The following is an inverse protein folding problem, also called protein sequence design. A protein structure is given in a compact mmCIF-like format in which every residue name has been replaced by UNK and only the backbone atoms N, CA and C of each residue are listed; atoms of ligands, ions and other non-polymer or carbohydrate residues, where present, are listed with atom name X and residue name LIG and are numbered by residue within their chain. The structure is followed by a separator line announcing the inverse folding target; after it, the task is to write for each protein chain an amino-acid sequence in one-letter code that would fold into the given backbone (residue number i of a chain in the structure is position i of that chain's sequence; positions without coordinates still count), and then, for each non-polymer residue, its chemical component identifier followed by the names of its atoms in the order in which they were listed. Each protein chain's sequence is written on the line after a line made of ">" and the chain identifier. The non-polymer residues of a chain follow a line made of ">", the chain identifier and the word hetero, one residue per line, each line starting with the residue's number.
data_IF_944276460938
#
_entry.id   IF_944276460938
#
_cell.length_a   1.000
_cell.length_b   1.000
_cell.length_c   1.000
_cell.angle_alpha   90.00
_cell.angle_beta   90.00
_cell.angle_gamma   90.00
#
_symmetry.space_group_name_H-M   'P 1'
#
loop_
_entity.id
_entity.type
_entity.pdbx_description
1 polymer ?
#
# COMPACT_ATOMS: atom_id res chain seq x y z
N UNK A 1 -76.70 -3.67 -60.35
CA UNK A 1 -76.39 -3.21 -61.47
C UNK A 1 -74.65 -2.86 -61.25
N UNK A 2 -73.71 -4.02 -61.57
CA UNK A 2 -72.89 -3.62 -62.58
C UNK A 2 -71.02 -4.19 -61.96
N UNK A 3 -71.07 -4.97 -62.69
CA UNK A 3 -69.41 -5.99 -62.97
C UNK A 3 -68.81 -5.82 -62.54
N UNK A 4 -68.15 -6.54 -61.58
CA UNK A 4 -66.57 -7.15 -61.21
C UNK A 4 -65.67 -6.95 -62.69
N UNK A 5 -64.47 -6.32 -62.55
CA UNK A 5 -63.07 -6.85 -63.19
C UNK A 5 -62.71 -7.54 -62.56
N UNK A 6 -62.37 -8.46 -62.18
CA UNK A 6 -61.00 -9.68 -62.21
C UNK A 6 -59.46 -9.11 -63.01
N UNK A 7 -58.65 -8.86 -62.02
CA UNK A 7 -57.45 -8.75 -63.08
C UNK A 7 -56.24 -9.81 -62.24
N UNK A 8 -55.72 -10.79 -62.74
CA UNK A 8 -54.83 -11.43 -62.51
C UNK A 8 -53.78 -11.15 -62.36
N UNK A 9 -52.96 -11.20 -61.20
CA UNK A 9 -51.55 -10.83 -61.26
C UNK A 9 -50.61 -12.05 -61.10
N UNK A 10 -49.37 -11.87 -61.73
CA UNK A 10 -48.76 -13.02 -61.87
C UNK A 10 -47.75 -12.95 -60.81
N UNK A 11 -47.54 -14.44 -60.40
CA UNK A 11 -46.34 -13.97 -58.70
C UNK A 11 -44.27 -14.08 -59.34
N UNK A 12 -44.03 -12.72 -58.88
CA UNK A 12 -43.01 -12.43 -59.30
C UNK A 12 -41.98 -13.05 -58.46
N UNK A 13 -40.96 -14.09 -59.04
CA UNK A 13 -40.28 -14.77 -58.20
C UNK A 13 -38.98 -13.92 -57.45
N UNK A 14 -38.67 -13.75 -56.28
CA UNK A 14 -37.43 -12.96 -55.95
C UNK A 14 -36.01 -13.91 -55.72
N UNK A 15 -35.34 -14.02 -56.29
CA UNK A 15 -33.93 -14.70 -55.96
C UNK A 15 -33.62 -14.01 -54.99
N UNK A 16 -33.65 -14.51 -53.56
CA UNK A 16 -32.66 -13.96 -52.76
C UNK A 16 -31.63 -14.66 -52.49
N UNK A 17 -30.05 -12.98 -53.08
CA UNK A 17 -28.93 -13.82 -52.70
C UNK A 17 -28.80 -13.55 -51.39
N UNK A 18 -28.44 -15.26 -50.61
CA UNK A 18 -27.98 -15.06 -49.51
C UNK A 18 -26.21 -15.17 -49.63
N UNK A 19 -26.07 -13.84 -48.91
CA UNK A 19 -24.38 -13.47 -49.19
C UNK A 19 -24.23 -13.66 -47.53
N UNK A 20 -23.10 -15.12 -47.55
CA UNK A 20 -22.96 -15.54 -46.32
C UNK A 20 -21.41 -14.76 -45.62
N UNK A 21 -21.41 -13.18 -45.17
CA UNK A 21 -20.89 -12.63 -43.96
C UNK A 21 -20.30 -13.66 -43.15
N UNK A 22 -18.55 -14.30 -43.44
CA UNK A 22 -18.14 -14.87 -42.14
C UNK A 22 -17.49 -14.15 -41.91
N UNK A 23 -17.73 -13.53 -40.42
CA UNK A 23 -17.83 -12.99 -39.67
C UNK A 23 -16.14 -13.66 -39.02
N UNK A 24 -14.96 -13.42 -39.45
CA UNK A 24 -13.40 -13.57 -38.50
C UNK A 24 -13.42 -13.51 -37.22
N UNK A 25 -14.19 -13.86 -35.88
CA UNK A 25 -13.87 -13.19 -34.76
C UNK A 25 -12.32 -13.32 -34.53
N UNK A 26 -11.81 -12.12 -34.66
CA UNK A 26 -10.67 -12.44 -34.23
C UNK A 26 -10.46 -12.81 -32.56
N UNK A 27 -10.55 -13.34 -31.30
CA UNK A 27 -10.46 -13.49 -30.28
C UNK A 27 -8.96 -13.33 -29.54
N UNK A 28 -8.93 -11.98 -29.66
CA UNK A 28 -7.29 -11.39 -28.89
C UNK A 28 -7.51 -12.76 -27.52
N UNK A 29 -7.22 -13.29 -27.42
CA UNK A 29 -6.76 -14.39 -26.28
C UNK A 29 -6.00 -12.93 -25.45
N UNK A 30 -6.00 -11.70 -24.86
CA UNK A 30 -4.83 -11.45 -23.93
C UNK A 30 -4.95 -12.60 -22.94
N UNK A 31 -3.72 -13.27 -22.98
CA UNK A 31 -3.34 -14.12 -21.47
C UNK A 31 -3.38 -13.51 -20.52
N UNK A 32 -4.10 -14.20 -19.36
CA UNK A 32 -3.81 -13.59 -18.20
C UNK A 32 -2.38 -13.57 -17.96
N UNK A 33 -1.96 -11.82 -17.19
CA UNK A 33 -0.79 -11.55 -17.26
C UNK A 33 -0.12 -12.63 -16.09
N UNK A 34 1.13 -13.55 -17.04
CA UNK A 34 2.00 -14.37 -16.65
C UNK A 34 2.38 -13.93 -14.98
N UNK A 35 2.06 -14.64 -13.63
CA UNK A 35 2.62 -14.22 -12.60
C UNK A 35 3.66 -14.13 -12.33
N UNK A 36 4.18 -12.87 -11.73
CA UNK A 36 5.30 -12.68 -11.68
C UNK A 36 6.25 -13.34 -11.11
N UNK A 37 7.54 -14.15 -11.13
CA UNK A 37 8.24 -14.49 -10.28
C UNK A 37 8.29 -13.98 -8.83
N UNK A 38 8.01 -14.62 -8.13
CA UNK A 38 7.85 -13.70 -6.63
C UNK A 38 8.84 -14.96 -5.72
N UNK A 39 9.41 -14.03 -5.22
CA UNK A 39 10.15 -15.44 -3.95
C UNK A 39 10.08 -14.94 -2.03
N UNK A 40 9.19 -16.11 -1.25
CA UNK A 40 9.19 -15.86 -0.09
C UNK A 40 10.12 -16.05 0.51
N UNK A 41 10.33 -15.60 1.56
CA UNK A 41 11.50 -15.78 2.99
C UNK A 41 11.37 -15.84 4.21
N UNK A 42 11.73 -16.21 5.37
CA UNK A 42 11.70 -15.29 6.66
C UNK A 42 13.10 -14.85 6.75
N UNK A 43 13.80 -13.87 7.56
CA UNK A 43 14.78 -13.90 8.63
C UNK A 43 14.53 -13.64 10.31
N UNK A 44 14.97 -14.45 11.01
CA UNK A 44 15.26 -14.59 12.61
C UNK A 44 15.87 -13.67 13.10
N UNK A 45 15.40 -12.72 13.37
CA UNK A 45 16.11 -11.53 14.12
C UNK A 45 16.30 -12.33 15.65
N UNK A 46 17.60 -12.87 16.18
CA UNK A 46 17.70 -13.47 17.55
C UNK A 46 17.86 -12.14 18.38
N UNK A 47 17.03 -12.36 19.75
CA UNK A 47 16.89 -11.19 20.64
C UNK A 47 16.84 -9.84 20.10
N UNK A 48 15.97 -9.63 19.78
CA UNK A 48 15.24 -8.52 19.40
C UNK A 48 14.83 -7.43 20.73
N UNK A 49 15.62 -6.78 20.35
CA UNK A 49 15.38 -5.35 21.66
C UNK A 49 14.58 -4.37 21.07
N UNK A 50 13.37 -4.12 22.18
CA UNK A 50 12.65 -3.25 21.40
C UNK A 50 12.95 -1.64 22.34
N UNK A 51 11.95 -0.86 21.73
CA UNK A 51 12.55 0.85 22.65
C UNK A 51 11.70 0.63 23.75
N UNK A 52 10.69 -0.07 23.88
CA UNK A 52 9.84 -0.05 25.34
C UNK A 52 11.18 -1.06 26.26
N UNK A 53 12.23 -1.65 25.76
CA UNK A 53 12.95 -2.62 26.62
C UNK A 53 12.74 -3.68 26.88
N UNK A 54 11.29 -4.37 26.08
CA UNK A 54 10.92 -5.72 25.83
C UNK A 54 11.95 -6.73 25.20
N UNK A 55 12.46 -7.74 25.46
CA UNK A 55 13.39 -8.57 24.34
C UNK A 55 12.27 -9.55 23.82
N UNK A 56 12.61 -10.20 22.43
CA UNK A 56 11.53 -10.85 22.05
C UNK A 56 13.04 -11.88 21.54
N UNK A 57 13.12 -13.23 22.22
CA UNK A 57 14.04 -14.06 22.04
C UNK A 57 14.27 -14.09 20.05
N UNK A 58 12.74 -14.70 19.53
CA UNK A 58 13.53 -14.80 18.24
C UNK A 58 12.27 -13.76 17.21
N UNK A 59 12.69 -12.76 16.75
CA UNK A 59 11.66 -12.76 15.65
C UNK A 59 12.14 -12.55 14.57
N UNK A 60 10.78 -13.49 13.70
CA UNK A 60 10.68 -13.02 12.64
C UNK A 60 9.91 -12.17 11.47
N UNK A 61 10.67 -11.82 10.50
CA UNK A 61 10.06 -10.87 9.54
C UNK A 61 10.37 -11.56 8.83
N UNK A 62 8.99 -12.30 8.32
CA UNK A 62 9.00 -12.17 6.38
C UNK A 62 8.62 -11.46 5.57
N UNK A 63 9.33 -11.94 4.31
CA UNK A 63 9.49 -11.35 3.10
C UNK A 63 9.19 -11.59 1.83
N UNK A 64 8.95 -10.77 1.07
CA UNK A 64 8.73 -10.79 -0.34
C UNK A 64 9.84 -10.37 -1.58
N UNK A 65 10.68 -11.07 -2.20
CA UNK A 65 11.23 -10.61 -3.50
C UNK A 65 10.72 -10.55 -4.73
N UNK A 66 11.19 -9.87 -5.74
CA UNK A 66 11.27 -9.81 -7.21
C UNK A 66 12.28 -9.66 -7.78
N UNK A 67 12.82 -10.58 -9.10
CA UNK A 67 14.22 -10.08 -9.49
C UNK A 67 15.29 -10.33 -8.56
N UNK A 68 16.54 -10.13 -8.71
CA UNK A 68 17.84 -10.90 -8.51
C UNK A 68 18.89 -9.24 -7.88
N UNK A 69 19.44 -9.72 -6.78
CA UNK A 69 20.53 -8.91 -6.59
C UNK A 69 21.50 -8.90 -7.56
N UNK A 70 22.28 -7.17 -8.16
CA UNK A 70 22.86 -7.52 -8.55
C UNK A 70 24.00 -6.52 -8.28
N UNK A 71 25.56 -6.74 -8.11
CA UNK A 71 26.52 -6.64 -7.06
C UNK A 71 27.22 -5.72 -8.16
N UNK A 72 28.05 -4.60 -7.88
CA UNK A 72 28.94 -3.37 -8.47
C UNK A 72 30.31 -3.94 -8.11
N UNK A 73 31.44 -3.47 -8.78
CA UNK A 73 32.74 -3.44 -8.56
C UNK A 73 33.29 -4.04 -7.21
N UNK A 74 32.58 -3.08 -5.91
CA UNK A 74 33.01 -3.26 -4.99
C UNK A 74 32.42 -4.39 -4.05
N UNK A 75 31.44 -5.00 -4.47
CA UNK A 75 30.45 -6.19 -3.76
C UNK A 75 29.50 -5.49 -3.08
N UNK A 76 28.54 -4.40 -3.32
CA UNK A 76 27.95 -3.73 -2.99
C UNK A 76 26.25 -3.73 -3.99
N UNK A 77 25.56 -4.18 -2.88
CA UNK A 77 23.75 -4.36 -4.01
C UNK A 77 23.33 -3.22 -4.34
N UNK A 78 23.87 -2.71 -5.92
CA UNK A 78 23.18 -1.78 -6.15
C UNK A 78 21.93 -1.41 -7.21
N UNK A 79 21.02 -2.65 -7.13
CA UNK A 79 19.81 -2.52 -7.67
C UNK A 79 18.70 -2.87 -6.59
N UNK A 80 18.74 -2.64 -5.62
CA UNK A 80 17.93 -3.16 -4.37
C UNK A 80 16.95 -1.86 -4.37
N UNK A 81 15.59 -2.23 -4.14
CA UNK A 81 14.10 -1.28 -4.04
C UNK A 81 13.46 -1.70 -2.69
N UNK A 82 13.40 -1.14 -1.75
CA UNK A 82 12.51 -1.65 -0.60
C UNK A 82 10.82 -0.70 -1.11
N UNK A 83 10.26 -1.39 -0.75
CA UNK A 83 8.73 -0.73 -0.51
C UNK A 83 8.29 -1.34 0.70
N UNK A 84 7.49 -0.74 1.45
CA UNK A 84 6.73 -0.36 2.93
C UNK A 84 5.22 -0.59 2.73
N UNK A 85 5.18 -1.26 3.08
CA UNK A 85 3.54 -0.86 3.20
C UNK A 85 2.86 -0.34 4.82
N UNK A 86 1.28 -0.19 4.43
CA UNK A 86 0.41 0.39 5.10
C UNK A 86 0.05 -0.59 6.52
N UNK A 87 -0.23 0.61 7.20
CA UNK A 87 -1.45 -0.20 8.78
C UNK A 87 -2.16 -1.39 8.16
N UNK A 88 -2.51 -3.04 8.55
CA UNK A 88 -2.96 -3.24 8.28
C UNK A 88 -2.74 -4.05 7.06
N UNK A 89 -1.88 -3.82 6.14
CA UNK A 89 -1.28 -4.40 5.02
C UNK A 89 -0.02 -5.60 5.25
N UNK A 90 0.40 -5.73 3.74
CA UNK A 90 1.51 -6.67 4.03
C UNK A 90 2.51 -6.29 2.66
N UNK A 91 3.55 -7.16 2.52
CA UNK A 91 3.94 -7.21 1.12
C UNK A 91 3.02 -7.49 0.00
N UNK A 92 2.60 -8.34 0.32
CA UNK A 92 1.70 -8.75 -0.81
C UNK A 92 0.88 -7.63 -1.79
N UNK A 93 0.45 -6.53 -0.56
CA UNK A 93 -0.35 -5.47 -1.50
C UNK A 93 0.13 -5.14 -2.70
N UNK A 94 1.50 -5.00 -2.45
CA UNK A 94 2.17 -4.54 -3.73
C UNK A 94 2.51 -5.50 -5.05
N UNK A 95 1.92 -6.20 -5.08
CA UNK A 95 1.42 -7.78 -6.02
C UNK A 95 0.08 -7.58 -6.78
N UNK A 96 -0.56 -6.71 -6.43
CA UNK A 96 -1.87 -6.28 -7.21
C UNK A 96 -1.64 -5.59 -8.10
N UNK A 97 -2.73 -5.55 -9.70
CA UNK A 97 -2.65 -5.01 -10.70
C UNK A 97 -2.38 -3.99 -11.06
N UNK A 98 -3.02 -2.99 -9.91
CA UNK A 98 -2.84 -1.56 -9.92
C UNK A 98 -1.88 -1.25 -9.67
N UNK A 99 -0.44 -2.19 -8.97
CA UNK A 99 0.97 -1.67 -8.36
C UNK A 99 1.46 -2.20 -9.44
N UNK A 100 1.75 -3.69 -9.31
CA UNK A 100 2.64 -4.41 -9.94
C UNK A 100 2.49 -4.59 -11.72
N UNK A 101 1.41 -4.69 -11.91
CA UNK A 101 0.78 -4.46 -13.92
C UNK A 101 1.37 -2.80 -13.95
N UNK A 102 1.87 -2.13 -13.30
CA UNK A 102 2.36 -0.29 -14.02
C UNK A 102 3.91 -0.67 -13.57
N UNK A 103 4.24 -1.46 -12.49
CA UNK A 103 5.84 -1.14 -12.05
C UNK A 103 6.92 -2.03 -12.65
N UNK A 104 6.57 -3.47 -12.74
CA UNK A 104 7.50 -4.30 -12.43
C UNK A 104 7.57 -5.61 -14.05
N UNK A 105 6.98 -5.15 -14.89
CA UNK A 105 7.04 -5.63 -16.16
C UNK A 105 7.97 -4.99 -16.93
N UNK A 106 8.68 -5.57 -18.66
CA UNK A 106 9.65 -5.00 -18.65
C UNK A 106 9.42 -3.84 -19.41
N UNK A 107 10.38 -3.13 -19.34
CA UNK A 107 10.28 -1.62 -19.57
C UNK A 107 9.70 -0.93 -18.82
N UNK A 108 9.20 -1.45 -17.72
CA UNK A 108 8.34 -0.71 -16.35
C UNK A 108 9.35 0.33 -15.58
N UNK A 109 9.22 1.33 -14.57
CA UNK A 109 9.84 1.86 -13.78
C UNK A 109 10.93 1.16 -12.90
N UNK A 110 10.13 -0.54 -12.22
CA UNK A 110 10.88 -0.93 -11.64
C UNK A 110 10.57 -2.79 -12.08
N UNK A 111 11.09 -2.89 -13.48
CA UNK A 111 11.25 -3.48 -14.15
C UNK A 111 12.28 -4.91 -13.38
N UNK A 112 11.80 -6.17 -13.04
CA UNK A 112 12.31 -6.94 -12.08
C UNK A 112 13.27 -7.67 -12.63
N UNK A 113 13.56 -7.76 -14.10
CA UNK A 113 14.63 -8.27 -14.97
C UNK A 113 15.64 -6.90 -14.41
N UNK A 114 16.10 -5.54 -13.79
CA UNK A 114 16.70 -4.62 -13.12
C UNK A 114 16.77 -4.40 -11.79
N UNK A 115 15.68 -4.58 -11.67
CA UNK A 115 15.66 -4.42 -9.72
C UNK A 115 15.42 -5.66 -9.20
N UNK A 116 16.04 -5.75 -8.16
CA UNK A 116 15.55 -6.21 -6.97
C UNK A 116 14.87 -5.45 -6.15
N UNK A 117 13.59 -6.01 -6.14
CA UNK A 117 12.13 -5.84 -5.45
C UNK A 117 12.02 -6.25 -3.97
N UNK A 118 12.24 -5.71 -2.65
CA UNK A 118 11.73 -6.21 -1.03
C UNK A 118 10.86 -5.93 -0.78
N UNK A 119 9.82 -6.60 -0.16
CA UNK A 119 8.62 -6.67 0.04
C UNK A 119 8.21 -7.08 1.55
N UNK A 120 8.44 -6.68 2.49
CA UNK A 120 8.63 -7.53 3.50
C UNK A 120 7.61 -6.62 4.27
N UNK A 121 6.85 -8.07 5.36
CA UNK A 121 5.80 -7.53 5.93
C UNK A 121 6.81 -6.86 7.38
N UNK A 122 5.90 -6.00 8.11
CA UNK A 122 6.65 -5.00 8.70
C UNK A 122 6.10 -5.87 10.20
N UNK A 123 6.56 -5.77 11.69
CA UNK A 123 6.38 -6.30 12.72
C UNK A 123 4.92 -6.08 13.26
N UNK A 124 4.21 -7.22 13.47
CA UNK A 124 2.35 -7.40 13.69
C UNK A 124 2.17 -7.17 12.52
N UNK A 125 2.21 -7.50 10.99
CA UNK A 125 1.69 -7.75 9.79
C UNK A 125 2.08 -8.72 9.28
N UNK A 126 1.12 -9.24 8.35
CA UNK A 126 1.25 -11.00 7.30
C UNK A 126 1.51 -11.63 8.19
N UNK A 127 3.16 -12.47 7.41
CA UNK A 127 3.70 -13.43 8.12
C UNK A 127 4.75 -13.25 9.23
N UNK A 128 5.14 -11.97 9.45
CA UNK A 128 5.90 -12.07 10.42
C UNK A 128 5.39 -12.26 11.86
N UNK A 129 6.31 -12.01 12.95
CA UNK A 129 5.83 -11.88 14.23
C UNK A 129 4.87 -10.86 14.66
N UNK A 130 3.79 -11.42 15.19
CA UNK A 130 2.61 -10.92 15.80
C UNK A 130 1.80 -11.16 16.88
N UNK A 131 0.61 -10.28 17.68
CA UNK A 131 0.27 -11.00 18.87
C UNK A 131 -0.38 -12.57 18.35
N UNK A 132 -1.23 -12.48 17.39
CA UNK A 132 -1.60 -13.23 16.74
C UNK A 132 -1.07 -15.03 16.76
N UNK A 133 0.31 -14.63 17.25
CA UNK A 133 0.77 -15.91 16.73
C UNK A 133 0.72 -17.00 18.82
N UNK A 134 0.57 -16.27 19.44
CA UNK A 134 0.18 -17.00 20.71
C UNK A 134 0.82 -16.23 21.86
N UNK A 135 0.81 -15.06 21.64
CA UNK A 135 1.44 -14.47 22.40
C UNK A 135 0.17 -13.28 22.64
N UNK A 136 -0.75 -13.23 21.95
CA UNK A 136 -1.49 -12.18 22.37
C UNK A 136 -1.38 -10.93 23.14
N UNK A 137 -1.58 -10.52 24.37
CA UNK A 137 -1.78 -9.22 24.89
C UNK A 137 -0.41 -8.88 25.43
N UNK A 138 0.34 -10.27 25.58
CA UNK A 138 1.73 -9.99 25.90
C UNK A 138 3.10 -9.97 25.16
N UNK A 139 2.26 -9.73 24.06
CA UNK A 139 3.38 -9.36 22.61
C UNK A 139 4.24 -8.11 23.19
N UNK A 140 5.14 -7.83 22.84
CA UNK A 140 6.14 -6.89 23.52
C UNK A 140 5.35 -5.51 22.57
N UNK A 141 5.46 -4.32 23.11
CA UNK A 141 4.49 -3.03 22.46
C UNK A 141 5.73 -2.81 21.84
N UNK A 142 5.87 -2.60 20.57
CA UNK A 142 6.79 -1.98 19.24
C UNK A 142 6.05 -0.24 18.65
N UNK A 143 7.24 -0.02 18.24
CA UNK A 143 7.17 1.34 17.54
C UNK A 143 7.09 1.83 16.32
N UNK A 144 7.40 2.58 15.92
CA UNK A 144 7.48 2.53 14.24
C UNK A 144 9.40 2.61 13.69
N UNK A 145 10.26 3.13 15.17
CA UNK A 145 11.25 3.17 15.03
C UNK A 145 11.50 1.30 15.19
N UNK A 146 10.99 0.88 15.94
CA UNK A 146 11.49 -0.63 16.25
C UNK A 146 11.21 -1.33 14.68
N UNK A 147 10.01 -0.99 13.98
CA UNK A 147 9.89 -1.58 12.48
C UNK A 147 10.96 -1.18 11.80
N UNK A 148 11.52 0.01 11.63
CA UNK A 148 12.28 0.84 11.13
C UNK A 148 13.83 -0.18 11.19
N UNK A 149 14.43 -0.41 12.18
CA UNK A 149 14.89 -1.25 12.89
C UNK A 149 15.60 -2.77 12.96
N UNK A 150 13.81 -3.25 12.43
CA UNK A 150 13.64 -4.78 12.42
C UNK A 150 13.61 -5.07 10.81
N UNK A 151 13.36 -3.74 10.11
CA UNK A 151 13.74 -3.72 8.33
C UNK A 151 15.15 -3.61 7.63
N UNK A 152 15.60 -3.24 8.62
CA UNK A 152 17.60 -2.57 8.86
C UNK A 152 18.10 -3.88 8.71
N UNK A 153 17.83 -4.70 9.73
CA UNK A 153 18.06 -5.97 10.19
C UNK A 153 18.46 -7.06 9.14
N UNK A 154 16.90 -6.67 8.71
CA UNK A 154 16.61 -8.07 7.49
C UNK A 154 17.37 -7.23 6.05
N UNK A 155 17.33 -6.25 5.86
CA UNK A 155 18.48 -5.76 4.57
C UNK A 155 19.52 -6.76 5.00
N UNK A 156 20.27 -6.35 6.09
CA UNK A 156 22.01 -6.30 6.19
C UNK A 156 22.56 -7.74 6.46
N UNK A 157 21.55 -8.00 7.29
CA UNK A 157 21.92 -9.45 7.67
C UNK A 157 21.29 -10.27 7.24
N UNK A 158 20.11 -10.06 6.63
CA UNK A 158 18.92 -11.76 6.18
C UNK A 158 19.59 -11.30 4.38
N UNK A 159 19.45 -10.53 4.24
CA UNK A 159 19.39 -10.10 2.55
C UNK A 159 20.88 -9.48 2.30
N UNK A 160 21.71 -9.46 2.38
CA UNK A 160 23.15 -9.02 2.35
C UNK A 160 23.04 -7.56 1.57
N UNK A 161 22.18 -6.84 1.41
CA UNK A 161 21.86 -5.62 1.24
C UNK A 161 22.52 -4.56 2.16
N UNK A 162 23.21 -3.54 1.91
CA UNK A 162 23.80 -2.44 2.52
C UNK A 162 23.67 -1.28 1.45
N UNK A 163 23.32 -1.15 0.19
CA UNK A 163 22.66 0.37 0.27
C UNK A 163 21.11 -0.04 -0.92
N UNK A 164 20.66 1.02 -0.76
CA UNK A 164 18.59 0.91 -1.81
C UNK A 164 19.25 1.61 -2.83
N UNK A 165 18.71 1.77 -4.18
CA UNK A 165 18.64 2.39 -5.13
C UNK A 165 17.37 3.55 -4.70
N UNK A 166 16.39 2.43 -4.12
CA UNK A 166 15.27 3.57 -3.75
C UNK A 166 14.56 2.63 -2.49
N UNK A 167 14.24 3.46 -1.61
CA UNK A 167 13.25 3.47 -0.75
C UNK A 167 11.97 4.18 -0.79
N UNK A 168 10.57 3.47 -1.16
CA UNK A 168 9.50 3.67 -1.24
C UNK A 168 8.49 3.13 0.02
N UNK A 169 7.88 4.14 0.48
CA UNK A 169 6.44 3.82 1.46
C UNK A 169 5.42 4.32 1.22
N UNK A 170 4.50 3.46 1.41
CA UNK A 170 2.82 3.64 1.52
C UNK A 170 2.27 4.03 2.91
N UNK A 171 1.61 5.09 3.28
CA UNK A 171 0.86 5.28 4.26
C UNK A 171 1.25 5.02 5.80
N UNK A 172 1.60 4.06 6.58
CA UNK A 172 3.03 3.86 7.53
C UNK A 172 3.56 3.15 7.06
N UNK A 173 3.83 2.45 5.90
CA UNK A 173 5.45 2.61 5.17
C UNK A 173 5.70 4.32 4.69
N UNK A 174 5.43 5.18 4.69
CA UNK A 174 5.36 6.67 3.90
C UNK A 174 5.97 7.33 5.80
N UNK A 175 5.68 6.91 6.58
CA UNK A 175 5.95 7.70 8.10
C UNK A 175 7.52 6.23 8.10
N UNK A 176 7.37 5.55 7.93
CA UNK A 176 8.80 4.94 8.33
C UNK A 176 9.95 5.36 7.40
N UNK A 177 9.48 5.87 5.67
CA UNK A 177 10.88 6.33 4.88
C UNK A 177 11.20 7.21 5.38
N UNK A 178 10.16 8.20 6.16
CA UNK A 178 10.94 8.91 6.97
C UNK A 178 11.76 9.01 7.88
N UNK A 179 11.66 8.36 8.74
CA UNK A 179 12.49 7.47 9.67
C UNK A 179 13.94 6.73 9.20
N UNK A 180 13.22 6.39 8.40
CA UNK A 180 14.64 5.89 7.31
C UNK A 180 15.63 6.71 7.03
N UNK A 181 15.68 7.42 6.58
CA UNK A 181 15.65 8.59 5.87
C UNK A 181 16.64 9.60 7.10
N UNK A 182 16.47 9.72 8.18
CA UNK A 182 16.87 10.05 9.25
C UNK A 182 18.04 9.32 10.44
N UNK A 183 17.63 7.78 10.67
CA UNK A 183 18.15 7.12 10.96
C UNK A 183 19.50 6.83 9.89
N UNK A 184 18.99 6.65 8.70
CA UNK A 184 20.17 5.87 7.77
C UNK A 184 20.59 6.77 6.40
N UNK A 185 20.67 7.99 6.61
CA UNK A 185 20.65 8.58 5.41
C UNK A 185 21.66 8.79 4.25
N UNK A 186 22.49 7.56 4.34
CA UNK A 186 23.38 7.29 3.40
C UNK A 186 23.13 5.78 2.63
N UNK A 187 22.09 5.41 3.65
CA UNK A 187 21.70 3.80 3.22
C UNK A 187 20.97 4.05 1.71
N UNK A 188 20.07 4.93 1.41
CA UNK A 188 19.29 4.99 -0.28
C UNK A 188 19.70 6.13 -1.00
N UNK A 189 19.68 6.20 -2.56
CA UNK A 189 19.76 6.42 -3.27
C UNK A 189 18.66 8.06 -3.44
N UNK A 190 17.89 7.22 -3.18
CA UNK A 190 16.21 7.99 -3.77
C UNK A 190 15.49 7.65 -2.27
N UNK A 191 14.63 8.56 -1.94
CA UNK A 191 13.30 7.90 -1.21
C UNK A 191 12.05 8.86 -1.47
N UNK A 192 10.76 8.19 -2.08
CA UNK A 192 9.50 8.26 -1.64
C UNK A 192 8.43 7.83 -1.36
N UNK A 193 8.53 8.70 -0.08
CA UNK A 193 7.16 8.43 0.90
C UNK A 193 5.62 9.17 0.34
N UNK A 194 4.47 8.00 0.37
CA UNK A 194 3.20 8.27 -0.40
C UNK A 194 2.33 8.29 0.68
N UNK A 195 1.55 9.23 0.47
CA UNK A 195 0.33 9.66 1.51
C UNK A 195 0.50 9.46 3.61
N UNK A 196 1.45 10.18 3.95
CA UNK A 196 1.39 10.49 5.31
C UNK A 196 2.14 12.08 5.11
N UNK A 197 2.01 12.35 6.35
CA UNK A 197 2.70 13.88 6.93
C UNK A 197 3.82 13.62 8.00
N UNK A 198 5.35 14.20 7.66
CA UNK A 198 6.57 14.10 8.65
C UNK A 198 6.53 14.98 10.03
N UNK A 199 4.85 14.55 10.69
CA UNK A 199 4.57 15.14 11.99
C UNK A 199 4.08 14.49 13.13
N UNK A 200 3.97 14.78 14.14
CA UNK A 200 3.11 13.98 14.96
C UNK A 200 1.84 13.51 14.24
N UNK A 201 1.45 12.64 14.84
CA UNK A 201 -0.02 12.18 14.75
C UNK A 201 -0.84 13.13 15.64
N UNK A 202 -1.27 13.72 15.04
CA UNK A 202 -2.72 14.59 15.56
C UNK A 202 -3.96 14.39 15.16
N UNK A 203 -5.10 15.80 15.44
CA UNK A 203 -6.03 15.97 15.14
C UNK A 203 -6.84 15.06 14.79
N UNK A 204 -7.75 15.11 13.80
CA UNK A 204 -8.67 13.98 13.28
C UNK A 204 -8.14 12.66 13.05
N UNK A 205 -6.78 12.85 12.32
CA UNK A 205 -5.52 11.51 12.65
C UNK A 205 -6.21 10.96 13.37
N UNK A 206 -5.40 11.21 14.24
CA UNK A 206 -5.51 10.52 16.02
C UNK A 206 -6.85 10.27 16.56
N UNK A 207 -8.00 11.31 16.51
CA UNK A 207 -9.55 10.93 16.68
C UNK A 207 -9.47 9.17 16.22
N UNK A 208 -9.97 9.35 15.03
CA UNK A 208 -10.32 7.55 14.43
C UNK A 208 -8.92 6.60 15.04
N UNK A 209 -8.02 6.75 15.56
CA UNK A 209 -7.13 5.91 15.91
C UNK A 209 -7.50 5.77 17.17
N UNK A 210 -7.44 6.75 18.29
CA UNK A 210 -7.95 6.72 19.38
C UNK A 210 -10.11 5.93 19.78
N UNK A 211 -10.38 6.29 18.67
CA UNK A 211 -11.95 5.79 18.67
C UNK A 211 -11.56 4.35 18.26
N UNK A 212 -10.94 3.95 17.50
CA UNK A 212 -10.38 2.27 16.69
C UNK A 212 -9.94 1.23 18.23
N UNK A 213 -8.93 1.91 18.75
CA UNK A 213 -8.16 1.52 20.37
C UNK A 213 -9.35 1.47 21.02
N UNK A 214 -10.40 2.74 21.62
CA UNK A 214 -11.41 2.41 22.37
C UNK A 214 -12.25 1.36 22.21
N UNK A 215 -13.06 1.37 21.28
CA UNK A 215 -13.65 0.27 20.81
C UNK A 215 -13.11 -0.93 20.76
N UNK A 216 -12.05 -1.39 20.86
CA UNK A 216 -11.54 -3.02 21.18
C UNK A 216 -11.35 -3.19 22.81
N UNK A 217 -10.98 -1.82 23.40
CA UNK A 217 -10.10 -2.13 24.80
C UNK A 217 -11.33 -1.88 25.63
N UNK A 218 -12.34 -1.79 24.82
CA UNK A 218 -13.53 -1.35 25.67
C UNK A 218 -14.92 -2.90 25.95
N UNK A 219 -15.03 -3.32 24.58
CA UNK A 219 -15.43 -3.94 24.80
C UNK A 219 -15.06 -5.12 25.81
N UNK A 220 -15.65 -6.25 26.64
CA UNK A 220 -15.57 -7.54 27.18
C UNK A 220 -15.46 -8.58 26.85
N UNK A 221 -15.40 -8.84 25.62
CA UNK A 221 -15.32 -10.07 24.41
C UNK A 221 -13.89 -9.56 24.11
N UNK A 222 -12.82 -8.80 24.13
CA UNK A 222 -11.56 -8.74 23.85
C UNK A 222 -10.92 -9.58 25.49
N UNK A 223 -11.35 -9.67 26.24
CA UNK A 223 -11.36 -10.04 27.66
C UNK A 223 -9.29 -9.89 27.96
N UNK A 224 -8.72 -8.27 27.71
CA UNK A 224 -7.56 -8.01 27.78
C UNK A 224 -6.59 -8.59 26.84
N UNK A 225 -7.26 -8.90 26.04
CA UNK A 225 -6.40 -9.55 24.40
C UNK A 225 -6.51 -10.79 24.89
N UNK A 226 -6.74 -11.77 25.61
CA UNK A 226 -6.98 -13.26 25.98
C UNK A 226 -8.20 -13.61 25.54
N UNK A 227 -9.07 -13.18 24.09
CA UNK A 227 -10.35 -13.64 23.89
C UNK A 227 -10.28 -15.53 23.10
N UNK A 228 -11.38 -15.82 22.85
CA UNK A 228 -11.32 -17.47 22.58
C UNK A 228 -11.82 -16.84 21.02
N UNK A 229 -12.99 -16.31 20.84
CA UNK A 229 -13.26 -15.82 19.63
C UNK A 229 -13.38 -14.36 19.36
N UNK A 230 -12.75 -13.68 18.27
CA UNK A 230 -12.94 -12.25 17.59
C UNK A 230 -13.66 -11.52 18.37
N UNK A 231 -13.94 -10.52 19.14
CA UNK A 231 -14.87 -9.73 19.56
C UNK A 231 -15.23 -8.94 18.31
N UNK A 232 -15.94 -9.52 17.45
CA UNK A 232 -16.92 -9.09 16.32
C UNK A 232 -17.32 -7.54 16.35
N UNK A 233 -17.83 -6.87 17.50
CA UNK A 233 -18.81 -5.91 17.33
C UNK A 233 -17.85 -4.56 17.59
N UNK A 234 -16.29 -5.01 18.05
CA UNK A 234 -15.60 -3.84 18.74
C UNK A 234 -14.73 -3.51 17.09
N UNK A 235 -14.57 -5.20 16.37
CA UNK A 235 -13.77 -5.30 15.17
C UNK A 235 -14.53 -4.33 14.01
N UNK A 236 -15.81 -4.51 14.07
CA UNK A 236 -17.03 -3.94 13.24
C UNK A 236 -16.95 -2.63 13.30
N UNK A 237 -16.82 -2.04 14.55
CA UNK A 237 -16.48 -0.55 14.54
C UNK A 237 -15.52 -0.13 14.14
N UNK A 238 -14.15 -1.06 14.35
CA UNK A 238 -12.50 -0.65 13.37
C UNK A 238 -12.89 -0.84 12.15
N UNK A 239 -13.33 -1.61 11.31
CA UNK A 239 -13.65 -1.47 10.38
C UNK A 239 -14.61 -0.33 9.46
N UNK A 240 -15.20 -0.33 9.95
CA UNK A 240 -16.58 0.99 9.82
C UNK A 240 -15.49 2.54 9.56
N UNK A 241 -14.70 2.69 10.79
CA UNK A 241 -13.51 3.78 10.64
C UNK A 241 -12.81 3.46 9.91
N UNK A 242 -12.03 2.48 9.26
CA UNK A 242 -11.31 2.37 8.25
C UNK A 242 -11.59 2.27 7.15
N UNK A 243 -12.89 1.83 6.92
CA UNK A 243 -13.84 2.27 5.05
C UNK A 243 -13.61 4.20 5.26
N UNK A 244 -14.51 4.49 5.95
CA UNK A 244 -14.54 5.90 6.39
C UNK A 244 -13.32 7.08 5.52
N UNK A 245 -11.76 6.18 6.73
CA UNK A 245 -10.82 7.39 7.11
C UNK A 245 -10.16 7.30 5.42
N UNK A 246 -10.17 5.69 4.68
CA UNK A 246 -9.41 4.97 3.67
C UNK A 246 -10.85 5.63 2.04
N UNK A 247 -11.54 6.12 2.34
CA UNK A 247 -12.22 6.48 1.11
C UNK A 247 -12.65 7.59 0.79
N UNK A 248 -12.46 8.16 -0.95
CA UNK A 248 -12.76 9.38 -1.09
C UNK A 248 -13.72 9.86 -1.68
N UNK A 249 -14.32 10.89 -1.45
CA UNK A 249 -15.63 11.43 -1.69
C UNK A 249 -16.60 10.92 -2.96
N UNK A 250 -15.48 12.07 -3.93
CA UNK A 250 -16.03 11.52 -5.34
C UNK A 250 -16.26 10.08 -5.94
N UNK A 251 -15.66 9.44 -5.89
CA UNK A 251 -15.06 7.78 -5.93
C UNK A 251 -15.96 7.33 -5.34
N UNK A 252 -16.33 7.51 -4.22
CA UNK A 252 -17.57 6.95 -3.39
C UNK A 252 -18.89 7.39 -3.90
N UNK A 253 -19.23 8.44 -4.28
CA UNK A 253 -19.98 9.38 -4.93
C UNK A 253 -20.64 8.58 -6.62
N UNK A 254 -19.45 8.26 -6.90
CA UNK A 254 -19.40 7.66 -8.47
C UNK A 254 -19.61 6.08 -8.55
N UNK A 255 -19.03 5.55 -7.36
CA UNK A 255 -18.74 3.83 -7.34
C UNK A 255 -20.45 3.80 -7.06
N UNK A 256 -21.37 4.36 -6.11
CA UNK A 256 -21.93 4.07 -4.70
C UNK A 256 -23.14 5.01 -5.18
N UNK A 257 -23.53 5.37 -6.36
CA UNK A 257 -24.54 6.64 -5.96
C UNK A 257 -26.12 6.19 -5.40
N UNK A 258 -26.53 5.48 -5.09
CA UNK A 258 -27.87 5.09 -4.85
C UNK A 258 -27.68 4.66 -3.17
N UNK A 259 -28.55 4.66 -2.12
CA UNK A 259 -28.77 4.05 -0.76
C UNK A 259 -28.30 2.81 -0.61
N UNK A 260 -29.05 2.41 -1.43
CA UNK A 260 -28.76 0.84 -1.31
C UNK A 260 -27.52 0.08 -1.58
N UNK A 261 -27.16 1.07 -2.86
CA UNK A 261 -25.07 0.70 -3.51
C UNK A 261 -24.07 1.17 -2.42
N UNK A 262 -24.70 2.06 -1.14
CA UNK A 262 -23.73 2.54 -0.62
C UNK A 262 -24.15 1.40 1.06
N UNK A 263 -25.49 1.29 1.36
CA UNK A 263 -25.39 0.43 2.29
C UNK A 263 -24.75 -1.11 1.90
N UNK A 264 -25.06 -1.51 0.73
CA UNK A 264 -24.74 -2.46 0.38
C UNK A 264 -22.41 -2.84 0.25
N UNK A 265 -21.94 -1.45 0.14
CA UNK A 265 -20.85 -1.40 0.24
C UNK A 265 -20.30 -1.49 1.87
N UNK A 266 -21.29 -1.03 2.84
CA UNK A 266 -20.80 -1.15 4.18
C UNK A 266 -20.36 -2.24 4.35
N UNK A 267 -22.01 -3.28 4.07
CA UNK A 267 -21.93 -4.71 4.48
C UNK A 267 -20.99 -5.64 3.72
N UNK A 268 -20.30 -5.30 2.34
CA UNK A 268 -19.34 -6.12 2.01
C UNK A 268 -18.26 -6.18 2.30
N UNK A 269 -17.64 -4.60 2.65
CA UNK A 269 -16.42 -4.13 3.22
C UNK A 269 -16.16 -4.81 4.95
N UNK A 270 -17.03 -4.63 5.56
CA UNK A 270 -17.08 -5.13 7.04
C UNK A 270 -17.17 -6.65 7.04
N UNK A 271 -17.58 -7.39 6.22
CA UNK A 271 -17.94 -8.84 6.18
C UNK A 271 -16.67 -9.07 5.66
N UNK A 272 -16.01 -8.62 4.66
CA UNK A 272 -14.16 -9.41 4.59
C UNK A 272 -14.01 -9.02 5.41
N UNK A 273 -13.67 -7.60 6.00
CA UNK A 273 -13.06 -7.21 6.92
C UNK A 273 -12.64 -7.98 8.18
N UNK A 274 -13.89 -8.54 8.51
CA UNK A 274 -14.09 -9.44 9.99
C UNK A 274 -13.75 -10.97 9.32
N UNK A 275 -13.48 -11.08 8.30
CA UNK A 275 -12.71 -12.58 7.80
C UNK A 275 -11.44 -12.93 8.34
N UNK A 276 -10.96 -11.36 8.36
CA UNK A 276 -9.16 -11.71 8.35
C UNK A 276 -8.66 -10.57 9.55
N UNK A 277 -9.15 -10.10 10.04
CA UNK A 277 -9.01 -8.94 11.30
C UNK A 277 -9.09 -9.79 12.52
N UNK A 278 -7.84 -9.73 13.45
CA UNK A 278 -7.25 -10.23 14.64
C UNK A 278 -7.83 -8.56 15.39
N UNK A 279 -8.25 -8.79 16.38
CA UNK A 279 -8.42 -7.71 17.24
C UNK A 279 -6.65 -7.44 18.24
N UNK A 280 -5.81 -7.97 18.54
CA UNK A 280 -4.93 -7.66 19.45
C UNK A 280 -4.04 -7.07 18.18
N UNK A 281 -3.80 -7.93 17.23
CA UNK A 281 -3.13 -7.69 15.71
C UNK A 281 -3.31 -6.34 15.46
N UNK A 282 -4.68 -5.54 15.23
CA UNK A 282 -5.03 -4.45 14.56
C UNK A 282 -4.42 -3.38 15.96
N UNK A 283 -5.07 -3.53 17.60
CA UNK A 283 -4.93 -2.66 17.69
C UNK A 283 -3.36 -2.35 18.51
N UNK A 284 -2.24 -3.29 18.06
CA UNK A 284 -1.06 -3.01 18.25
C UNK A 284 -0.29 -2.57 16.96
N UNK A 285 -0.75 -2.88 16.00
CA UNK A 285 -0.75 -1.87 14.44
C UNK A 285 -1.12 -0.65 14.64
N UNK A 286 -2.30 -0.38 14.67
CA UNK A 286 -2.66 1.61 15.37
C UNK A 286 -1.51 1.78 16.34
N UNK A 287 -1.64 1.49 17.78
CA UNK A 287 -1.06 1.69 18.54
C UNK A 287 0.78 2.33 18.45
N UNK A 288 1.41 1.19 17.62
CA UNK A 288 2.97 1.40 16.92
C UNK A 288 3.25 2.72 16.56
N UNK A 289 2.06 3.75 15.75
CA UNK A 289 2.50 4.84 15.45
C UNK A 289 2.32 6.43 17.05
N UNK A 290 2.80 5.80 17.97
CA UNK A 290 2.13 6.65 18.86
C UNK A 290 3.20 7.48 19.33
N UNK A 291 4.87 6.99 18.59
CA UNK A 291 6.17 8.01 19.55
C UNK A 291 5.97 8.78 18.12
N UNK A 292 5.58 8.62 16.67
CA UNK A 292 5.81 8.98 15.52
C UNK A 292 6.07 10.37 15.61
N UNK A 293 7.54 10.89 15.00
CA UNK A 293 7.79 12.33 14.65
C UNK A 293 9.11 12.51 14.36
N UNK A 294 8.90 12.62 12.60
CA UNK A 294 10.27 12.78 12.16
C UNK A 294 10.92 14.27 12.42
N UNK A 295 9.66 15.28 12.57
CA UNK A 295 9.51 16.95 12.40
C UNK A 295 10.99 17.53 12.66
N UNK A 296 11.57 17.15 13.76
CA UNK A 296 12.96 17.41 13.91
C UNK A 296 13.99 17.46 13.69
N UNK A 297 13.97 16.28 13.16
CA UNK A 297 15.48 15.98 12.04
C UNK A 297 15.44 15.78 10.34
N UNK A 298 13.96 16.46 10.29
CA UNK A 298 13.69 16.62 8.60
C UNK A 298 15.04 17.03 7.27
N UNK A 299 15.76 18.04 7.98
CA UNK A 299 17.04 18.18 7.21
C UNK A 299 18.16 17.71 7.33
N UNK A 300 17.87 16.47 8.05
CA UNK A 300 19.28 14.92 8.31
C UNK A 300 19.37 14.46 6.89
N UNK A 301 17.77 14.46 6.25
CA UNK A 301 18.01 13.37 5.54
C UNK A 301 18.28 14.08 3.70
N UNK A 302 19.43 13.35 3.65
CA UNK A 302 20.25 13.16 2.64
C UNK A 302 19.80 12.89 1.23
N UNK A 303 19.29 11.80 1.04
CA UNK A 303 18.61 11.69 0.19
C UNK A 303 17.80 12.28 -1.22
N UNK A 304 17.90 12.36 -2.12
CA UNK A 304 16.60 13.03 -3.24
C UNK A 304 15.41 12.79 -2.46
N UNK A 305 14.12 13.10 -2.21
CA UNK A 305 12.46 13.21 -1.84
C UNK A 305 11.65 13.33 -2.57
N UNK A 306 11.13 12.35 -3.20
CA UNK A 306 9.62 12.59 -3.67
C UNK A 306 8.81 12.62 -2.81
N UNK A 307 8.52 13.37 -2.79
CA UNK A 307 6.75 13.01 -1.48
C UNK A 307 5.54 13.15 -1.91
N UNK A 308 4.35 12.21 -2.09
CA UNK A 308 3.26 12.66 -3.10
C UNK A 308 2.03 12.29 -1.81
N UNK A 309 0.68 12.94 -1.85
CA UNK A 309 -0.11 13.20 -1.03
C UNK A 309 -1.30 13.00 -2.07
N UNK A 310 -2.37 12.49 -2.25
CA UNK A 310 -3.67 12.78 -2.55
C UNK A 310 -4.63 14.43 -2.23
N UNK A 311 -4.88 14.94 -2.80
CA UNK A 311 -5.93 15.86 -2.30
C UNK A 311 -7.31 15.79 -1.68
N UNK A 312 -7.63 14.65 -2.00
CA UNK A 312 -9.20 14.27 -1.54
C UNK A 312 -8.62 12.46 -0.41
N UNK A 313 -7.78 12.71 -0.14
CA UNK A 313 -7.36 11.89 1.15
C UNK A 313 -8.01 12.46 2.40
N UNK A 314 -8.70 11.93 3.41
CA UNK A 314 -9.03 11.99 5.18
C UNK A 314 -8.43 12.26 5.79
N UNK A 315 -6.90 11.52 6.16
CA UNK A 315 -5.82 10.85 7.04
C UNK A 315 -5.20 12.45 6.66
N UNK A 316 -4.72 12.88 5.53
CA UNK A 316 -3.66 13.58 5.63
C UNK A 316 -3.99 14.51 4.40
N UNK A 317 -5.28 15.65 4.94
CA UNK A 317 -5.84 16.56 4.18
C UNK A 317 -4.77 17.55 3.84
N UNK A 318 -5.07 18.66 2.20
CA UNK A 318 -4.16 19.07 2.30
C UNK A 318 -4.26 20.73 3.33
N UNK A 319 -5.56 20.78 3.27
CA UNK A 319 -5.97 22.47 3.81
C UNK A 319 -4.78 21.93 5.31
N UNK A 320 -4.63 20.98 5.87
CA UNK A 320 -3.89 21.47 7.13
C UNK A 320 -2.74 22.34 7.01
N UNK A 321 -1.93 22.24 5.80
CA UNK A 321 -0.86 23.13 4.98
C UNK A 321 0.60 22.50 5.65
N UNK A 322 0.52 21.46 6.40
CA UNK A 322 1.86 20.84 6.99
C UNK A 322 2.52 20.62 5.49
N UNK A 323 2.01 19.82 4.60
CA UNK A 323 2.80 19.18 3.42
C UNK A 323 4.01 19.86 3.22
N UNK A 324 3.12 21.27 2.27
CA UNK A 324 3.81 22.64 1.44
C UNK A 324 4.96 23.11 2.83
N UNK A 325 4.63 23.13 4.00
CA UNK A 325 5.90 23.53 5.06
C UNK A 325 6.68 22.77 5.17
N UNK A 326 6.80 21.52 5.88
CA UNK A 326 7.49 20.45 6.31
C UNK A 326 8.32 20.45 4.51
N UNK A 327 8.10 20.43 3.38
CA UNK A 327 8.79 19.84 2.08
C UNK A 327 10.10 21.03 1.76
N UNK A 328 9.44 22.00 2.70
CA UNK A 328 10.46 23.26 2.67
C UNK A 328 11.84 23.12 3.31
N UNK A 329 11.62 22.24 4.58
CA UNK A 329 13.04 21.45 5.44
C UNK A 329 13.68 20.44 4.80
N UNK A 330 12.83 19.75 3.53
CA UNK A 330 13.70 18.85 2.98
C UNK A 330 14.73 18.99 2.10
N UNK A 331 16.40 19.01 2.40
CA UNK A 331 17.08 19.57 1.45
C UNK A 331 17.27 19.46 -0.21
N UNK A 332 16.54 18.25 -0.36
CA UNK A 332 16.70 17.98 -2.23
C UNK A 332 14.69 17.63 -1.79
N UNK A 333 14.10 17.76 -1.34
CA UNK A 333 12.61 17.58 -1.19
C UNK A 333 11.91 18.23 -2.35
N UNK A 334 11.05 16.96 -2.95
CA UNK A 334 9.92 17.97 -4.01
C UNK A 334 8.53 17.57 -3.51
N UNK A 335 7.53 18.35 -3.42
CA UNK A 335 6.08 17.37 -3.12
C UNK A 335 5.36 17.67 -4.18
N UNK A 336 4.46 16.21 -4.36
CA UNK A 336 3.34 16.27 -5.04
C UNK A 336 2.36 16.33 -4.56
N UNK A 337 1.18 17.06 -5.06
CA UNK A 337 0.00 16.70 -4.74
C UNK A 337 -0.92 16.15 -5.60
N UNK A 338 -1.35 15.03 -5.87
CA UNK A 338 -2.26 14.46 -7.10
C UNK A 338 -3.51 15.27 -6.92
N UNK A 339 -4.12 15.98 -7.57
CA UNK A 339 -5.51 16.68 -7.81
C UNK A 339 -6.53 15.73 -7.79
N UNK A 340 -7.91 15.98 -6.92
CA UNK A 340 -8.60 15.22 -6.34
C UNK A 340 -9.80 14.86 -7.82
N UNK A 341 -10.08 13.69 -7.90
CA UNK A 341 -10.83 13.18 -9.11
C UNK A 341 -11.99 12.14 -8.97
N UNK A 342 -12.88 11.65 -9.81
CA UNK A 342 -13.84 10.65 -9.67
C UNK A 342 -12.87 9.09 -10.21
N UNK A 343 -11.70 9.07 -10.43
CA UNK A 343 -10.62 8.22 -10.40
C UNK A 343 -9.90 8.06 -9.18
N UNK A 344 -9.43 8.85 -8.57
CA UNK A 344 -8.42 9.23 -7.24
C UNK A 344 -9.21 7.66 -5.87
N UNK A 345 -8.73 7.74 -5.21
CA UNK A 345 -9.23 6.55 -4.08
C UNK A 345 -8.80 7.52 -2.75
N UNK A 346 -8.43 8.75 -2.67
CA UNK A 346 -8.28 9.07 -1.41
C UNK A 346 -6.59 8.99 -0.67
N UNK A 347 -6.76 8.20 0.37
CA UNK A 347 -5.91 7.90 1.10
C UNK A 347 -5.71 6.48 0.15
N UNK A 348 -6.18 6.12 0.05
CA UNK A 348 -5.67 4.38 -0.84
C UNK A 348 -4.74 5.21 -2.44
N UNK A 349 -5.15 5.99 -3.37
CA UNK A 349 -4.01 6.29 -4.32
C UNK A 349 -2.86 6.27 -3.98
N UNK A 350 -2.18 5.90 -3.08
CA UNK A 350 -1.02 5.36 -3.21
C UNK A 350 -0.40 4.14 -3.47
N UNK A 351 -1.58 3.29 -3.34
CA UNK A 351 -0.93 1.57 -3.95
C UNK A 351 -2.05 2.12 -5.74
N UNK A 352 -2.22 3.25 -6.34
CA UNK A 352 -2.69 3.47 -7.83
C UNK A 352 -1.55 3.40 -8.77
N UNK A 353 -0.25 2.85 -9.11
CA UNK A 353 0.97 3.22 -9.44
C UNK A 353 0.70 4.18 -10.29
N UNK A 354 -0.39 4.24 -11.02
CA UNK A 354 -1.21 4.80 -12.59
C UNK A 354 -0.91 6.35 -12.31
N UNK A 355 -1.16 6.46 -11.10
CA UNK A 355 -1.26 8.10 -10.56
C UNK A 355 -0.46 9.04 -10.43
N UNK A 356 0.91 8.52 -10.56
CA UNK A 356 2.35 8.60 -9.56
C UNK A 356 3.29 8.42 -10.40
N UNK A 357 3.17 7.13 -11.46
CA UNK A 357 4.07 6.12 -11.97
C UNK A 357 5.08 7.71 -12.76
N UNK A 358 4.67 8.39 -13.59
CA UNK A 358 5.69 9.43 -13.96
C UNK A 358 6.12 10.08 -13.33
N UNK A 359 5.84 10.68 -11.93
CA UNK A 359 6.78 10.87 -11.16
C UNK A 359 7.77 9.73 -10.65
N UNK A 360 7.62 9.00 -10.32
CA UNK A 360 8.64 7.86 -10.13
C UNK A 360 9.65 7.48 -11.07
N UNK A 361 9.40 7.69 -12.43
CA UNK A 361 10.43 7.76 -13.62
C UNK A 361 11.04 8.89 -13.53
N UNK A 362 10.53 10.30 -13.13
CA UNK A 362 11.26 11.50 -13.14
C UNK A 362 12.05 11.27 -11.90
N UNK A 363 11.94 10.60 -10.58
CA UNK A 363 13.11 10.47 -9.79
C UNK A 363 14.07 9.57 -9.83
N UNK A 364 13.90 7.98 -10.57
CA UNK A 364 14.67 7.32 -11.29
C UNK A 364 15.83 7.88 -11.80
N UNK A 365 15.36 8.74 -13.29
CA UNK A 365 16.55 9.13 -13.76
C UNK A 365 17.48 10.01 -13.06
N UNK A 366 16.63 11.20 -12.20
CA UNK A 366 17.32 12.06 -11.73
C UNK A 366 18.57 11.46 -10.46
N UNK A 367 18.15 10.42 -10.35
CA UNK A 367 19.21 10.02 -9.66
C UNK A 367 19.60 9.09 -9.74
N UNK A 368 20.04 8.57 -11.52
CA UNK A 368 20.70 7.50 -11.78
C UNK A 368 22.02 8.91 -12.27
N UNK A 369 22.99 8.38 -11.26
CA UNK A 369 24.18 8.66 -11.53
C UNK A 369 25.37 7.56 -12.02
N UNK A 370 26.27 7.46 -13.20
CA UNK A 370 27.03 6.60 -13.39
C UNK A 370 28.05 6.02 -12.14
N UNK A 371 28.59 6.75 -11.69
CA UNK A 371 29.56 7.07 -10.77
C UNK A 371 29.64 7.98 -9.76
N UNK A 372 28.59 7.02 -8.63
CA UNK A 372 28.88 7.79 -6.82
C UNK A 372 28.46 6.16 -6.06
#
# INVERSE_FOLDING_TARGET
>A
MSQTHCATVLPRSIVAITALLTLAAWSSAAGEPAALPSQEGDYLARDFHFASGATLPELRLHYTTLGRPVRDRAGHVANAVLILHGTGGNGHQFLSPQFAGELYGPGQPLDVSKYYVILPDGIGHGKSSKPSDGAHARFPEYAYADMVAAQHLLLTEGLGVDRLRLLMGTSMGCMHAFLWGEAYPDFMAALMPLACLPVPIAGRNRMWRRMLIDAIREDPAWAGGEYKSEPRESLRTASDLLLIAGSAPLYMQAAFPSRDSADHRVVEYTSASLATLDANDLLYQVSASRDYDPSARLENISAPVLWINSADDFINPPELGIAEAQAKRLRHGRFVLLPASAQTRGHGSHTWAAFWKPELVALLTQTSHPDR
#
